data_IF_735660491962
#
_entry.id   IF_735660491962
#
_cell.length_a   1.000
_cell.length_b   1.000
_cell.length_c   1.000
_cell.angle_alpha   90.00
_cell.angle_beta   90.00
_cell.angle_gamma   90.00
#
_symmetry.space_group_name_H-M   'P 1'
#
loop_
_entity.id
_entity.type
_entity.pdbx_description
1 polymer ?
#
# COMPACT_ATOMS: atom_id res chain seq x y z
N UNK A 1 -13.33 -30.94 -13.67
CA UNK A 1 -12.78 -30.14 -13.87
C UNK A 1 -11.95 -29.19 -13.14
N UNK A 2 -10.59 -29.27 -13.06
CA UNK A 2 -9.77 -27.97 -12.13
C UNK A 2 -9.32 -26.60 -12.59
N UNK A 3 -10.17 -26.04 -12.19
CA UNK A 3 -10.07 -24.49 -12.77
C UNK A 3 -8.17 -24.49 -12.37
N UNK A 4 -7.06 -24.23 -13.28
CA UNK A 4 -5.69 -23.86 -13.11
C UNK A 4 -6.05 -22.72 -12.60
N UNK A 5 -5.22 -22.41 -10.98
CA UNK A 5 -5.35 -21.12 -10.51
C UNK A 5 -4.28 -20.32 -11.78
N UNK A 6 -4.83 -19.49 -12.63
CA UNK A 6 -3.83 -18.68 -12.48
C UNK A 6 -2.43 -18.77 -11.96
N UNK A 7 -1.02 -18.21 -12.59
CA UNK A 7 -0.09 -18.17 -11.51
C UNK A 7 0.08 -16.79 -11.44
N UNK A 8 -0.31 -16.07 -10.38
CA UNK A 8 -0.40 -14.57 -10.04
C UNK A 8 1.22 -14.53 -9.43
N UNK A 9 2.02 -13.43 -10.94
CA UNK A 9 3.37 -13.32 -10.47
C UNK A 9 3.05 -13.03 -8.74
N UNK A 10 3.87 -13.22 -7.89
CA UNK A 10 4.09 -12.33 -6.57
C UNK A 10 3.85 -10.94 -6.31
N UNK A 11 4.35 -10.36 -6.53
CA UNK A 11 4.08 -8.43 -7.09
C UNK A 11 2.57 -8.27 -7.02
N UNK A 12 1.48 -8.98 -7.92
CA UNK A 12 0.60 -8.98 -8.12
C UNK A 12 -0.52 -9.69 -6.65
N UNK A 13 0.45 -10.57 -6.28
CA UNK A 13 -0.61 -11.33 -4.90
C UNK A 13 -0.29 -10.24 -3.66
N UNK A 14 0.98 -9.63 -3.24
CA UNK A 14 0.96 -8.95 -2.55
C UNK A 14 0.25 -7.24 -2.76
N UNK A 15 0.69 -6.82 -4.27
CA UNK A 15 -0.51 -5.79 -4.28
C UNK A 15 -2.09 -6.24 -3.95
N UNK A 16 -2.67 -7.31 -4.11
CA UNK A 16 -3.87 -7.72 -3.59
C UNK A 16 -4.41 -8.05 -2.01
N UNK A 17 -3.48 -8.29 -1.84
CA UNK A 17 -3.22 -8.86 -0.57
C UNK A 17 -3.20 -7.40 0.11
N UNK A 18 -2.43 -6.23 0.37
CA UNK A 18 -2.48 -4.92 0.75
C UNK A 18 -3.98 -3.57 0.61
N UNK A 19 -4.18 -4.38 -1.04
CA UNK A 19 -6.01 -3.88 -1.53
C UNK A 19 -6.18 -3.65 -0.56
N UNK A 20 -6.63 -4.73 0.16
CA UNK A 20 -7.82 -4.82 1.51
C UNK A 20 -7.12 -3.82 2.57
N UNK A 21 -8.09 -2.73 2.86
CA UNK A 21 -7.46 -2.26 3.64
C UNK A 21 -7.24 -2.34 5.36
N UNK A 22 -8.07 -3.20 5.43
CA UNK A 22 -7.91 -4.09 6.91
C UNK A 22 -6.79 -4.73 7.04
N UNK A 23 -6.15 -5.29 6.04
CA UNK A 23 -4.85 -6.43 5.97
C UNK A 23 -3.93 -5.34 6.13
N UNK A 24 -4.36 -3.60 5.61
CA UNK A 24 -3.05 -3.03 5.35
C UNK A 24 -3.21 -2.26 6.81
N UNK A 25 -4.09 -2.27 7.18
CA UNK A 25 -3.76 -1.42 8.37
C UNK A 25 -3.21 -2.64 9.64
N UNK A 26 -4.05 -3.74 9.99
CA UNK A 26 -2.92 -4.52 10.15
C UNK A 26 -1.77 -4.79 10.62
N UNK A 27 -0.92 -4.87 9.71
CA UNK A 27 0.63 -5.24 9.13
C UNK A 27 0.99 -3.58 9.72
N UNK A 28 0.52 -2.82 9.40
CA UNK A 28 2.04 -1.45 9.94
C UNK A 28 1.14 -0.72 11.24
N UNK A 29 -0.19 -1.15 11.90
CA UNK A 29 -0.06 -1.31 13.13
C UNK A 29 0.72 -2.45 13.64
N UNK A 30 1.17 -3.35 13.06
CA UNK A 30 1.98 -4.76 14.07
C UNK A 30 3.47 -3.91 13.75
N UNK A 31 3.82 -3.78 12.61
CA UNK A 31 5.43 -3.31 11.91
C UNK A 31 5.97 -2.12 12.49
N UNK A 32 5.02 -1.14 12.52
CA UNK A 32 5.52 0.49 12.42
C UNK A 32 4.75 1.14 14.25
N UNK A 33 4.13 0.56 15.19
CA UNK A 33 3.14 0.70 15.82
C UNK A 33 3.83 -0.50 17.07
N UNK A 34 4.30 -1.26 16.87
CA UNK A 34 4.28 -2.35 18.33
C UNK A 34 2.88 -2.92 18.25
N UNK A 35 2.19 -3.63 16.92
CA UNK A 35 0.69 -3.76 17.51
C UNK A 35 -0.45 -2.84 18.03
N UNK A 36 -0.22 -1.65 18.21
CA UNK A 36 -0.97 -0.69 18.29
C UNK A 36 -2.20 -0.10 17.51
N UNK A 37 -2.88 -0.41 17.31
CA UNK A 37 -4.54 0.09 16.88
C UNK A 37 -4.16 1.55 16.18
N UNK A 38 -3.31 1.68 15.56
CA UNK A 38 -3.05 3.82 15.53
C UNK A 38 -4.23 3.81 14.30
N UNK A 39 -3.55 2.70 13.30
CA UNK A 39 -4.61 3.12 11.69
C UNK A 39 -5.93 2.34 12.24
N UNK A 40 -6.42 2.96 11.22
CA UNK A 40 -8.41 2.32 11.33
C UNK A 40 -8.95 2.14 9.84
N UNK A 41 -9.62 0.83 9.15
CA UNK A 41 -9.94 0.95 8.04
C UNK A 41 -9.93 2.22 7.50
N UNK A 42 -11.19 2.65 8.10
CA UNK A 42 -11.85 3.99 7.99
C UNK A 42 -10.94 5.66 7.68
N UNK A 43 -9.71 5.44 8.23
CA UNK A 43 -8.57 6.11 8.57
C UNK A 43 -7.53 6.12 6.85
N UNK A 44 -7.83 5.10 6.11
CA UNK A 44 -7.04 4.83 5.20
C UNK A 44 -8.09 4.86 3.26
N UNK A 45 -7.32 5.79 3.01
CA UNK A 45 -7.58 6.61 1.22
C UNK A 45 -6.94 4.99 0.58
N UNK A 46 -7.35 4.05 -0.43
CA UNK A 46 -6.21 3.55 -1.31
C UNK A 46 -6.06 4.55 -2.81
N UNK A 47 -5.16 5.38 -2.85
CA UNK A 47 -5.12 6.20 -4.31
C UNK A 47 -4.65 5.08 -5.11
N UNK A 48 -5.86 4.93 -5.73
CA UNK A 48 -5.68 3.69 -7.39
C UNK A 48 -5.45 5.03 -8.77
N UNK A 49 -4.10 5.17 -8.44
CA UNK A 49 -3.44 5.69 -9.69
C UNK A 49 -3.08 5.14 -10.69
N UNK A 50 -3.64 4.48 -11.83
CA UNK A 50 -3.41 3.96 -12.83
C UNK A 50 -2.16 4.70 -13.44
N UNK A 51 -1.76 5.61 -13.08
CA UNK A 51 -0.34 6.36 -13.87
C UNK A 51 0.56 6.17 -12.35
N UNK A 52 1.88 6.27 -12.97
CA UNK A 52 3.35 6.52 -12.47
C UNK A 52 3.09 7.69 -11.63
N UNK A 53 2.90 7.95 -10.41
CA UNK A 53 2.96 9.34 -9.50
C UNK A 53 4.66 9.76 -9.54
N UNK A 54 4.87 10.91 -9.68
CA UNK A 54 6.25 11.75 -9.24
C UNK A 54 5.49 12.39 -7.69
N UNK A 55 6.01 11.89 -7.09
CA UNK A 55 5.48 13.09 -5.75
C UNK A 55 7.46 13.77 -5.61
N UNK A 56 6.80 15.11 -6.03
CA UNK A 56 7.57 16.02 -5.79
C UNK A 56 7.72 16.45 -4.32
N UNK A 57 8.55 16.00 -3.42
CA UNK A 57 8.55 16.31 -2.20
C UNK A 57 10.09 17.64 -2.63
N UNK A 58 10.20 18.65 -2.29
CA UNK A 58 10.75 19.67 -2.77
C UNK A 58 11.95 19.39 -2.29
N UNK A 59 12.97 18.52 -1.64
CA UNK A 59 14.22 18.08 -1.76
C UNK A 59 14.73 16.79 -2.66
N UNK A 60 13.49 15.73 -3.16
CA UNK A 60 14.05 14.36 -3.29
C UNK A 60 12.45 13.95 -4.12
N UNK A 61 12.15 13.94 -5.41
CA UNK A 61 11.42 13.42 -6.20
C UNK A 61 11.34 11.99 -6.32
N UNK A 62 10.36 10.95 -5.85
CA UNK A 62 10.05 10.32 -5.00
C UNK A 62 8.87 9.57 -6.51
N UNK A 63 9.60 8.52 -7.17
CA UNK A 63 8.80 7.72 -8.09
C UNK A 63 8.38 6.66 -7.51
N UNK A 64 7.07 6.39 -8.54
CA UNK A 64 6.06 5.39 -7.73
C UNK A 64 5.45 4.16 -8.91
N UNK A 65 5.63 2.75 -8.85
CA UNK A 65 5.37 2.18 -9.93
C UNK A 65 3.87 1.77 -9.69
N UNK A 66 3.11 2.52 -9.42
CA UNK A 66 1.71 1.79 -9.17
C UNK A 66 1.09 0.75 -9.71
N UNK A 67 1.62 0.15 -10.63
CA UNK A 67 1.66 -1.07 -11.26
C UNK A 67 2.05 -2.36 -10.22
N UNK A 68 2.46 -2.07 -9.35
CA UNK A 68 3.37 -3.07 -8.61
C UNK A 68 3.05 -2.53 -6.95
N UNK A 69 3.63 -1.42 -6.87
CA UNK A 69 3.40 -0.63 -5.58
C UNK A 69 2.19 -0.28 -4.64
N UNK A 70 2.06 -0.56 -3.57
CA UNK A 70 0.89 -0.66 -3.11
C UNK A 70 0.61 1.48 -2.18
N UNK A 71 0.32 2.29 -2.71
CA UNK A 71 -0.03 3.58 -2.00
C UNK A 71 -0.98 3.84 -1.21
N UNK A 72 -0.89 4.25 -0.07
CA UNK A 72 -1.91 4.24 0.69
C UNK A 72 -1.86 5.36 1.57
N UNK A 73 -2.94 6.55 1.50
CA UNK A 73 -3.23 7.91 2.29
C UNK A 73 -3.86 7.77 3.05
N UNK A 74 -3.28 8.24 4.35
CA UNK A 74 -3.28 8.02 6.23
C UNK A 74 -4.25 9.71 6.32
N UNK A 75 -4.99 9.19 7.50
CA UNK A 75 -5.46 10.69 8.33
C UNK A 75 -5.67 9.98 9.33
N UNK A 76 -4.74 10.77 10.39
CA UNK A 76 -5.19 10.25 11.80
C UNK A 76 -4.94 11.60 12.78
N UNK A 77 -5.70 11.96 13.56
CA UNK A 77 -5.62 13.24 14.22
C UNK A 77 -5.56 14.48 13.12
N UNK A 78 -6.14 14.37 12.16
CA UNK A 78 -5.68 15.82 11.25
C UNK A 78 -4.23 15.58 10.47
N UNK A 79 -3.34 14.90 10.84
CA UNK A 79 -2.32 14.74 10.25
C UNK A 79 -2.47 13.32 9.11
N UNK A 80 -1.82 14.25 7.62
CA UNK A 80 -1.96 13.28 6.81
C UNK A 80 -0.25 12.86 6.49
N UNK A 81 -0.57 11.52 6.41
CA UNK A 81 0.72 10.13 6.16
C UNK A 81 0.32 9.67 4.29
N UNK A 82 1.45 9.59 3.92
CA UNK A 82 1.51 8.88 2.31
C UNK A 82 2.24 7.34 3.38
N UNK A 83 1.74 6.13 2.78
CA UNK A 83 2.35 5.22 3.10
C UNK A 83 2.76 4.50 1.65
N UNK A 84 4.01 4.19 1.41
CA UNK A 84 4.34 3.34 0.01
C UNK A 84 5.13 1.82 0.36
N UNK A 85 4.69 0.96 -0.11
CA UNK A 85 5.01 -0.13 0.50
C UNK A 85 5.56 -1.00 -1.21
N UNK A 86 6.95 -0.96 -1.47
CA UNK A 86 7.34 -1.12 -3.17
C UNK A 86 7.79 -2.39 -2.88
N UNK A 87 7.02 -3.27 -4.39
CA UNK A 87 7.58 -4.34 -4.19
C UNK A 87 8.93 -5.02 -5.00
N UNK A 88 9.74 -4.78 -4.53
CA UNK A 88 11.53 -5.34 -5.04
C UNK A 88 11.12 -6.77 -6.43
N UNK A 89 11.51 -6.87 -7.45
CA UNK A 89 11.68 -7.76 -8.03
C UNK A 89 12.95 -8.57 -7.19
N UNK A 90 13.34 -9.79 -6.90
CA UNK A 90 14.16 -10.57 -6.55
C UNK A 90 15.27 -10.84 -8.22
#
# INVERSE_FOLDING_TARGET
>A
MRLATPLLKPDATLKNFFHYKSRFADIINLVCFDGQPILSRNSLSNEDTDMSTVFDFDEHPISFNAYRDTLVKVSVGGIYALIAIENQKA
#
